data_IF_169343631362
#
_entry.id   IF_169343631362
#
_cell.length_a   1.000
_cell.length_b   1.000
_cell.length_c   1.000
_cell.angle_alpha   90.00
_cell.angle_beta   90.00
_cell.angle_gamma   90.00
#
_symmetry.space_group_name_H-M   'P 1'
#
loop_
_entity.id
_entity.type
_entity.pdbx_description
1 polymer ?
#
# COMPACT_ATOMS: atom_id res chain seq x y z
N UNK A 1 -6.72 13.33 1.69
CA UNK A 1 -6.48 12.26 2.65
C UNK A 1 -7.52 11.41 2.64
N UNK A 2 -7.17 9.96 2.17
CA UNK A 2 -7.72 9.11 2.24
C UNK A 2 -7.29 7.97 3.70
N UNK A 3 -8.84 8.45 4.06
CA UNK A 3 -9.24 8.70 5.33
C UNK A 3 -10.09 7.64 6.06
N UNK A 4 -9.51 6.53 7.70
CA UNK A 4 -10.17 5.55 7.80
C UNK A 4 -11.13 5.33 8.49
N UNK A 5 -11.59 6.96 8.74
CA UNK A 5 -13.60 7.27 9.36
C UNK A 5 -14.36 7.39 7.99
N UNK A 6 -14.04 7.97 7.27
CA UNK A 6 -14.38 7.81 5.69
C UNK A 6 -14.84 6.12 4.94
N UNK A 7 -13.60 5.50 5.39
CA UNK A 7 -14.19 3.84 5.00
C UNK A 7 -14.90 3.22 6.28
N UNK A 8 -15.02 3.82 7.29
CA UNK A 8 -16.18 3.28 8.05
C UNK A 8 -17.21 4.01 7.90
N UNK A 9 -16.98 4.92 7.85
CA UNK A 9 -18.98 5.47 7.23
C UNK A 9 -19.24 4.78 5.73
N UNK A 10 -18.37 4.37 4.91
CA UNK A 10 -18.71 3.56 3.79
C UNK A 10 -19.24 2.33 4.21
N UNK A 11 -18.25 1.43 5.20
CA UNK A 11 -19.28 0.08 5.69
C UNK A 11 -20.35 0.36 6.38
N UNK A 12 -20.29 1.14 7.24
CA UNK A 12 -21.72 1.25 8.01
C UNK A 12 -22.95 1.36 7.37
N UNK A 13 -22.92 2.37 5.92
CA UNK A 13 -23.80 2.66 4.91
C UNK A 13 -24.04 1.38 4.31
N UNK A 14 -23.60 0.05 4.68
CA UNK A 14 -24.39 -1.38 4.59
C UNK A 14 -23.35 -1.68 2.87
N UNK A 15 -22.28 -1.16 2.50
CA UNK A 15 -20.80 -1.49 1.41
C UNK A 15 -20.17 -2.61 1.68
N UNK A 16 -20.75 -3.34 1.18
CA UNK A 16 -20.45 -4.87 1.08
C UNK A 16 -18.70 -5.41 0.52
N UNK A 17 -18.27 -4.37 -0.39
CA UNK A 17 -17.11 -4.41 -1.44
C UNK A 17 -16.16 -3.95 -0.28
N UNK A 18 -14.83 -4.24 -1.38
CA UNK A 18 -13.89 -4.07 -0.81
C UNK A 18 -13.43 -2.52 -0.57
N UNK A 19 -13.16 -2.58 0.32
CA UNK A 19 -12.54 -0.84 0.98
C UNK A 19 -11.14 -0.71 1.03
N UNK A 20 -10.55 0.07 0.74
CA UNK A 20 -8.81 0.58 0.35
C UNK A 20 -8.86 1.55 0.91
N UNK A 21 -8.21 1.61 2.02
CA UNK A 21 -7.60 2.80 2.50
C UNK A 21 -5.92 2.99 1.64
N UNK A 22 -6.32 4.11 0.71
CA UNK A 22 -5.05 4.60 -0.13
C UNK A 22 -3.83 5.21 1.18
N UNK A 23 -4.31 5.60 2.81
CA UNK A 23 -3.42 6.39 3.22
C UNK A 23 -2.99 5.35 4.56
N UNK A 24 -1.94 5.91 4.87
CA UNK A 24 -1.64 5.25 6.24
C UNK A 24 -2.31 5.69 7.41
N UNK A 25 -2.31 4.31 8.00
CA UNK A 25 -2.94 4.17 9.67
C UNK A 25 -1.92 4.52 10.61
N UNK A 26 -2.54 5.14 12.03
CA UNK A 26 -1.68 4.53 12.92
C UNK A 26 -1.73 3.58 13.70
N UNK A 27 -0.92 2.53 13.89
CA UNK A 27 -0.24 1.60 14.91
C UNK A 27 -2.06 1.00 15.71
N UNK A 28 -2.65 2.14 15.89
CA UNK A 28 -3.79 1.94 17.15
C UNK A 28 -4.78 1.74 16.69
N UNK A 29 -4.81 2.34 15.80
CA UNK A 29 -6.04 2.10 14.10
C UNK A 29 -6.27 0.93 14.03
N UNK A 30 -4.81 -0.49 13.71
CA UNK A 30 -5.42 -1.39 13.12
C UNK A 30 -6.37 -2.59 13.56
N UNK A 31 -7.02 -2.47 14.85
CA UNK A 31 -7.83 -3.16 15.39
C UNK A 31 -8.93 -2.60 14.68
N UNK A 32 -9.25 -1.91 14.38
CA UNK A 32 -10.36 -0.98 13.54
C UNK A 32 -10.27 -1.41 11.88
N UNK A 33 -9.14 -1.10 11.47
CA UNK A 33 -8.75 -2.30 10.13
C UNK A 33 -9.76 -3.78 9.95
N UNK A 34 -9.23 -4.18 11.70
CA UNK A 34 -9.60 -5.68 11.58
C UNK A 34 -11.24 -5.68 11.36
N UNK A 35 -11.74 -5.11 12.42
CA UNK A 35 -12.78 -4.58 13.10
C UNK A 35 -14.28 -4.44 11.83
N UNK A 36 -13.96 -3.48 10.87
CA UNK A 36 -14.70 -3.12 9.65
C UNK A 36 -14.19 -3.89 8.39
N UNK A 37 -13.08 -5.29 8.13
CA UNK A 37 -13.19 -5.40 7.05
C UNK A 37 -12.77 -4.65 6.24
N UNK A 38 -11.25 -3.45 6.65
CA UNK A 38 -11.24 -2.70 5.25
C UNK A 38 -9.31 -3.25 5.33
N UNK A 39 -8.87 -3.11 3.90
CA UNK A 39 -7.84 -3.56 3.51
C UNK A 39 -6.77 -1.80 3.57
N UNK A 40 -5.59 -2.36 4.16
CA UNK A 40 -4.65 -1.30 4.80
C UNK A 40 -3.25 -1.36 3.58
N UNK A 41 -3.38 -0.03 3.29
CA UNK A 41 -1.95 0.08 2.37
C UNK A 41 -0.57 -0.11 2.93
N UNK A 42 0.43 -0.38 3.03
CA UNK A 42 1.40 -0.82 3.58
C UNK A 42 3.05 0.17 2.93
N UNK A 43 3.42 1.03 3.27
CA UNK A 43 4.22 2.19 2.88
C UNK A 43 5.85 1.44 2.94
N UNK A 44 6.18 0.84 3.94
CA UNK A 44 7.52 0.64 4.42
C UNK A 44 7.30 -0.76 5.23
N UNK A 45 8.35 -1.52 5.09
CA UNK A 45 8.92 -2.93 5.43
C UNK A 45 8.81 -2.93 7.39
N UNK A 46 9.28 -1.54 7.68
CA UNK A 46 9.14 -1.02 9.33
C UNK A 46 7.75 -0.84 9.48
N UNK A 47 6.86 -0.68 8.44
CA UNK A 47 5.53 0.07 9.34
C UNK A 47 4.81 -1.52 8.99
N UNK A 48 4.94 -2.30 8.00
CA UNK A 48 4.05 -3.70 7.96
C UNK A 48 4.98 -4.54 9.34
N UNK A 49 6.13 -4.70 9.41
CA UNK A 49 6.40 -5.31 11.14
C UNK A 49 6.16 -4.58 12.40
N UNK A 50 5.68 -3.40 12.48
CA UNK A 50 4.52 -2.68 13.70
C UNK A 50 3.54 -3.57 13.30
N UNK A 51 2.99 -3.37 12.55
CA UNK A 51 1.51 -4.02 12.22
C UNK A 51 1.99 -5.16 12.67
N UNK A 52 2.38 -6.19 12.28
CA UNK A 52 2.61 -7.31 12.25
C UNK A 52 2.61 -8.21 13.80
N UNK A 53 3.35 -7.26 15.00
CA UNK A 53 3.78 -7.06 15.83
C UNK A 53 2.21 -7.14 17.14
N UNK A 54 1.70 -6.51 16.21
CA UNK A 54 0.21 -6.60 17.36
C UNK A 54 -1.03 -8.35 17.07
N UNK A 55 0.06 -9.08 16.22
CA UNK A 55 -0.74 -9.96 16.09
C UNK A 55 -2.07 -10.26 15.76
N UNK A 56 -2.64 -9.12 15.01
CA UNK A 56 -3.65 -8.95 14.47
C UNK A 56 -4.10 -9.54 12.99
N UNK A 57 -4.89 -10.16 12.60
CA UNK A 57 -4.65 -10.50 11.24
C UNK A 57 -5.58 -9.51 9.78
N UNK A 58 -4.72 -9.10 9.44
CA UNK A 58 -5.46 -8.09 8.41
C UNK A 58 -4.95 -8.09 6.93
N UNK A 59 -6.11 -7.57 6.29
CA UNK A 59 -5.51 -7.70 4.09
C UNK A 59 -4.96 -6.92 4.16
N UNK A 60 -4.26 -6.20 3.27
CA UNK A 60 -2.75 -5.44 2.85
C UNK A 60 -2.86 -5.48 1.28
N UNK A 61 -2.58 -3.78 1.28
CA UNK A 61 -2.25 -3.49 -0.38
C UNK A 61 -0.53 -3.24 -0.46
N UNK A 62 0.27 -3.18 -0.86
CA UNK A 62 1.58 -2.71 -1.01
C UNK A 62 1.40 -1.44 -2.30
N UNK A 63 2.19 -0.32 -1.67
CA UNK A 63 2.37 1.05 -2.36
C UNK A 63 3.68 1.41 -2.90
N UNK A 64 4.15 1.03 -3.86
CA UNK A 64 4.90 1.27 -4.98
C UNK A 64 5.84 2.43 -5.18
N UNK A 65 6.51 3.25 -4.52
CA UNK A 65 6.57 3.98 -5.17
C UNK A 65 7.86 4.51 -6.24
N UNK A 66 7.44 4.48 -7.51
CA UNK A 66 8.22 4.66 -9.01
C UNK A 66 8.25 6.00 -9.42
N UNK A 67 7.83 7.22 -8.95
CA UNK A 67 8.69 8.36 -9.62
C UNK A 67 8.02 9.60 -8.67
N UNK A 68 6.98 9.45 -7.50
CA UNK A 68 7.04 10.61 -6.60
C UNK A 68 7.45 10.96 -5.57
N UNK A 69 8.69 10.11 -4.81
CA UNK A 69 9.31 10.11 -3.52
C UNK A 69 8.83 10.85 -2.43
N UNK A 70 7.56 10.31 -2.17
CA UNK A 70 6.30 10.91 -1.11
C UNK A 70 5.73 9.85 -0.21
N UNK A 71 5.82 8.50 -0.62
CA UNK A 71 5.40 7.58 -0.31
C UNK A 71 5.48 6.00 -1.21
N UNK A 72 5.42 4.91 -0.46
CA UNK A 72 5.58 3.63 -1.02
C UNK A 72 6.80 2.86 -0.69
N UNK A 73 6.86 2.39 -0.92
CA UNK A 73 8.28 1.51 -1.12
C UNK A 73 8.80 1.81 -2.05
N UNK A 74 10.42 2.16 -2.05
CA UNK A 74 11.05 2.87 -2.89
C UNK A 74 11.57 2.41 -4.09
N UNK A 75 11.00 2.81 -4.97
CA UNK A 75 11.78 1.91 -6.16
C UNK A 75 12.29 3.01 -7.89
N UNK A 76 13.33 4.22 -7.21
CA UNK A 76 12.92 5.35 -8.21
C UNK A 76 14.53 4.62 -9.10
N UNK A 77 15.43 3.71 -9.18
CA UNK A 77 16.12 3.18 -10.38
C UNK A 77 16.20 1.31 -10.29
N UNK A 78 17.07 0.82 -11.43
CA UNK A 78 17.19 -0.08 -11.67
C UNK A 78 17.80 -0.98 -10.32
N UNK A 79 18.98 -0.43 -10.06
CA UNK A 79 19.45 -1.10 -8.46
C UNK A 79 18.97 -1.05 -7.13
N UNK A 80 17.34 -0.86 -7.22
CA UNK A 80 16.25 -0.17 -6.36
C UNK A 80 15.43 -1.65 -6.52
N UNK A 81 15.26 -2.00 -7.53
CA UNK A 81 14.62 -2.97 -8.00
C UNK A 81 14.13 -3.96 -7.13
N UNK A 82 15.49 -4.79 -6.90
CA UNK A 82 16.33 -5.94 -6.08
C UNK A 82 15.60 -5.55 -4.82
N UNK A 83 16.33 -4.84 -4.21
CA UNK A 83 15.77 -4.22 -2.20
C UNK A 83 14.49 -4.13 -2.29
N UNK A 84 13.59 -3.25 -4.07
CA UNK A 84 11.88 -3.33 -3.54
C UNK A 84 11.51 -4.71 -3.42
N UNK A 85 12.07 -5.84 -4.18
CA UNK A 85 11.72 -7.33 -4.45
C UNK A 85 11.99 -7.81 -3.26
N UNK A 86 13.23 -7.52 -2.16
CA UNK A 86 13.74 -8.43 -1.05
C UNK A 86 12.26 -7.97 0.09
N UNK A 87 12.52 -6.41 0.24
CA UNK A 87 11.25 -5.83 0.63
C UNK A 87 10.19 -6.42 0.93
N UNK A 88 9.40 -6.62 -0.23
CA UNK A 88 8.17 -7.08 -0.53
C UNK A 88 8.06 -8.49 0.28
N UNK A 89 9.34 -9.28 -0.72
CA UNK A 89 9.24 -10.88 -0.40
C UNK A 89 9.19 -10.91 1.07
N UNK A 90 9.82 -9.97 2.41
CA UNK A 90 10.02 -9.72 3.57
C UNK A 90 8.41 -9.57 3.69
N UNK A 91 7.91 -8.82 3.45
CA UNK A 91 6.19 -8.24 3.79
C UNK A 91 5.42 -9.45 3.60
N UNK A 92 5.50 -10.33 2.72
CA UNK A 92 4.45 -11.51 2.46
C UNK A 92 4.74 -12.71 3.18
N UNK A 93 6.04 -12.78 3.80
CA UNK A 93 6.23 -13.62 5.17
C UNK A 93 6.08 -13.27 6.42
N UNK A 94 5.27 -12.31 6.67
CA UNK A 94 4.81 -11.88 8.02
C UNK A 94 3.16 -12.33 8.09
N UNK A 95 2.80 -13.05 9.12
CA UNK A 95 2.19 -14.22 9.22
C UNK A 95 0.73 -13.56 9.76
N UNK A 96 0.99 -12.23 10.16
CA UNK A 96 -0.55 -11.54 10.51
C UNK A 96 -0.94 -10.79 9.13
N UNK A 97 -0.19 -10.88 7.78
CA UNK A 97 -0.56 -10.09 7.12
C UNK A 97 -0.90 -10.82 5.99
N UNK A 98 -2.54 -10.32 5.54
CA UNK A 98 -2.62 -11.13 3.76
C UNK A 98 -2.51 -10.24 2.71
N UNK A 99 -1.31 -10.34 1.73
CA UNK A 99 -1.43 -9.79 0.85
C UNK A 99 -1.92 -9.43 0.18
N UNK A 100 -2.95 -8.98 -0.75
CA UNK A 100 -3.99 -9.02 -1.81
C UNK A 100 -3.06 -8.25 -3.22
N UNK A 101 -2.45 -7.38 -3.01
CA UNK A 101 -1.51 -6.40 -4.36
C UNK A 101 -0.78 -5.49 -3.93
N UNK A 102 -0.45 -4.78 -5.44
CA UNK A 102 0.40 -4.01 -4.93
C UNK A 102 -0.43 -2.54 -6.07
N UNK A 103 0.25 -1.71 -5.59
CA UNK A 103 -0.79 -0.24 -6.98
C UNK A 103 0.60 0.83 -6.68
N UNK A 104 0.82 1.45 -7.39
CA UNK A 104 1.82 3.20 -7.82
C UNK A 104 0.74 4.32 -8.28
N UNK A 105 1.37 5.15 -7.74
CA UNK A 105 0.60 6.50 -8.00
C UNK A 105 1.46 7.22 -9.38
N UNK A 106 0.80 7.10 -10.43
CA UNK A 106 1.35 7.93 -11.78
C UNK A 106 1.40 9.58 -11.98
N UNK A 107 2.44 10.30 -11.26
CA UNK A 107 2.78 11.43 -11.09
C UNK A 107 2.12 12.81 -11.99
N UNK A 108 2.24 12.12 -13.59
CA UNK A 108 2.00 13.10 -14.63
C UNK A 108 1.23 12.29 -15.85
N UNK A 109 0.33 11.58 -15.27
CA UNK A 109 -1.03 10.56 -15.90
C UNK A 109 -1.50 11.36 -17.01
N UNK A 110 -1.84 12.75 -16.50
CA UNK A 110 -2.40 13.57 -17.09
C UNK A 110 -1.88 14.69 -18.22
N UNK A 111 -0.39 14.63 -18.28
CA UNK A 111 0.50 15.40 -18.86
C UNK A 111 0.86 14.14 -20.54
N UNK A 112 0.26 14.67 -21.49
CA UNK A 112 0.74 13.71 -22.85
C UNK A 112 2.05 13.55 -23.29
N UNK A 113 2.99 14.60 -22.76
CA UNK A 113 4.38 14.56 -23.39
C UNK A 113 5.54 14.89 -22.33
N UNK A 114 5.07 13.79 -20.98
CA UNK A 114 5.79 13.91 -19.95
C UNK A 114 6.49 12.75 -19.36
N UNK A 115 7.64 12.08 -19.89
CA UNK A 115 8.32 10.76 -20.02
C UNK A 115 8.16 10.04 -18.11
N UNK A 116 7.94 10.82 -17.45
CA UNK A 116 7.79 10.43 -16.03
C UNK A 116 7.16 8.96 -15.96
N UNK A 117 5.53 9.63 -16.42
CA UNK A 117 4.97 8.11 -16.36
C UNK A 117 5.56 7.23 -17.31
N UNK A 118 5.88 7.23 -18.09
CA UNK A 118 6.68 6.16 -18.95
C UNK A 118 7.80 5.83 -18.59
N UNK A 119 8.28 6.33 -17.63
CA UNK A 119 9.36 5.48 -16.87
C UNK A 119 9.07 4.67 -15.69
N UNK A 120 7.92 5.28 -15.11
CA UNK A 120 7.23 4.70 -14.12
C UNK A 120 7.01 3.39 -14.53
N UNK A 121 5.83 2.62 -15.52
CA UNK A 121 6.02 1.88 -16.15
C UNK A 121 6.57 0.36 -16.17
N UNK A 122 8.28 1.03 -16.57
CA UNK A 122 8.93 -0.22 -16.94
C UNK A 122 9.21 -1.00 -15.52
N UNK A 123 8.96 -0.58 -14.37
CA UNK A 123 8.58 -1.58 -12.99
C UNK A 123 7.70 -2.36 -12.87
N UNK A 124 6.59 -1.90 -13.54
CA UNK A 124 5.33 -2.70 -13.86
C UNK A 124 5.05 -3.99 -14.53
N UNK A 125 5.95 -4.24 -15.11
CA UNK A 125 5.60 -5.02 -16.71
C UNK A 125 5.96 -6.57 -15.69
N UNK A 126 4.99 -7.39 -16.37
CA UNK A 126 5.22 -8.74 -15.85
C UNK A 126 6.62 -9.51 -16.02
#
# INVERSE_FOLDING_TARGET
MADLFEAIELRKAGIKDVILILGKTTIEQIPMIKEYDLVQTIDSLDYAKQINELNIPINVHLIIDTAMSRFGIYCHQETGLDQTIEEVIQIDQLPNLTFKGFYTHFACADETNNHITLNSFIYLKP
#
